data_IF_905997704115
#
_entry.id   IF_905997704115
#
_cell.length_a   1.000
_cell.length_b   1.000
_cell.length_c   1.000
_cell.angle_alpha   90.00
_cell.angle_beta   90.00
_cell.angle_gamma   90.00
#
_symmetry.space_group_name_H-M   'P 1'
#
loop_
_entity.id
_entity.type
_entity.pdbx_description
1 polymer ?
#
# COMPACT_ATOMS: atom_id res chain seq x y z
N UNK A 1 -26.26 15.87 -33.39
CA UNK A 1 -25.24 15.82 -33.86
C UNK A 1 -24.41 16.68 -32.93
N UNK A 2 -24.94 17.27 -31.89
CA UNK A 2 -23.84 18.07 -30.18
C UNK A 2 -23.47 16.70 -29.32
N UNK A 3 -24.32 15.58 -28.90
CA UNK A 3 -24.49 15.00 -28.03
C UNK A 3 -23.72 13.79 -28.38
N UNK A 4 -23.72 13.18 -29.55
CA UNK A 4 -22.83 11.81 -29.88
C UNK A 4 -21.14 11.95 -29.97
N UNK A 5 -21.16 13.38 -30.32
CA UNK A 5 -19.69 13.53 -29.97
C UNK A 5 -18.72 13.84 -28.71
N UNK A 6 -19.96 14.00 -27.61
CA UNK A 6 -19.90 14.30 -26.39
C UNK A 6 -19.43 12.96 -25.67
N UNK A 7 -20.49 11.99 -25.84
CA UNK A 7 -20.70 10.29 -25.56
C UNK A 7 -19.15 9.53 -26.33
N UNK A 8 -18.88 9.91 -27.34
CA UNK A 8 -17.86 9.40 -27.97
C UNK A 8 -16.47 9.73 -27.13
N UNK A 9 -16.50 10.84 -26.61
CA UNK A 9 -15.01 11.54 -26.17
C UNK A 9 -15.02 10.83 -24.33
N UNK A 10 -16.21 10.86 -23.81
CA UNK A 10 -16.61 10.72 -22.79
C UNK A 10 -16.30 8.57 -22.83
N UNK A 11 -16.61 7.83 -23.65
CA UNK A 11 -16.27 6.66 -23.80
C UNK A 11 -14.54 6.26 -23.77
N UNK A 12 -14.19 7.16 -24.66
CA UNK A 12 -12.44 7.39 -24.71
C UNK A 12 -11.87 7.63 -23.77
N UNK A 13 -12.31 8.42 -22.77
CA UNK A 13 -11.60 9.07 -21.49
C UNK A 13 -11.95 7.49 -20.63
N UNK A 14 -12.73 7.07 -20.32
CA UNK A 14 -13.04 5.89 -19.71
C UNK A 14 -12.28 4.84 -20.69
N UNK A 15 -12.17 4.19 -21.59
CA UNK A 15 -11.60 3.05 -22.33
C UNK A 15 -9.76 3.38 -21.53
N UNK A 16 -9.17 5.02 -21.83
CA UNK A 16 -7.94 5.57 -21.70
C UNK A 16 -7.46 5.17 -20.36
N UNK A 17 -8.58 5.75 -19.27
CA UNK A 17 -8.18 4.56 -17.70
C UNK A 17 -8.55 3.88 -17.30
N UNK A 18 -9.04 2.61 -17.86
CA UNK A 18 -8.93 1.53 -18.19
C UNK A 18 -7.68 0.79 -18.32
N UNK A 19 -7.07 0.95 -20.02
CA UNK A 19 -5.87 0.61 -20.28
C UNK A 19 -4.74 1.15 -19.09
N UNK A 20 -4.60 2.47 -18.49
CA UNK A 20 -4.07 2.74 -17.86
C UNK A 20 -3.87 1.74 -16.84
N UNK A 21 -4.82 1.85 -15.73
CA UNK A 21 -5.23 1.13 -14.65
C UNK A 21 -4.43 -0.29 -14.70
N UNK A 22 -4.84 -0.89 -16.02
CA UNK A 22 -4.36 -2.37 -16.43
C UNK A 22 -3.06 -1.97 -15.99
N UNK A 23 -2.37 -1.09 -17.69
CA UNK A 23 -0.57 -1.24 -17.15
C UNK A 23 -0.07 -0.95 -15.88
N UNK A 24 -0.86 -0.44 -15.42
CA UNK A 24 -0.03 -0.29 -13.86
C UNK A 24 -0.16 -1.42 -13.14
N UNK A 25 -1.13 -2.28 -13.00
CA UNK A 25 -1.22 -3.72 -12.51
C UNK A 25 -0.39 -4.25 -12.93
N UNK A 26 -0.02 -4.33 -14.12
CA UNK A 26 1.18 -5.46 -15.14
C UNK A 26 2.30 -4.91 -15.19
N UNK A 27 2.94 -3.59 -14.82
CA UNK A 27 4.31 -3.09 -14.56
C UNK A 27 4.83 -3.62 -13.97
N UNK A 28 6.03 -4.35 -14.03
CA UNK A 28 7.07 -4.96 -13.63
C UNK A 28 7.28 -4.25 -12.13
N UNK A 29 7.71 -3.05 -12.35
CA UNK A 29 8.50 -1.86 -11.43
C UNK A 29 7.21 -1.93 -10.50
N UNK A 30 5.99 -1.56 -10.50
CA UNK A 30 5.20 -1.72 -9.56
C UNK A 30 4.46 -2.94 -8.73
N UNK A 31 5.24 -4.23 -9.68
CA UNK A 31 5.25 -5.49 -8.60
C UNK A 31 6.40 -5.74 -7.66
N UNK A 32 7.40 -5.40 -8.30
CA UNK A 32 8.86 -5.15 -7.29
C UNK A 32 8.34 -4.67 -6.21
N UNK A 33 7.50 -3.88 -5.88
CA UNK A 33 7.71 -3.19 -4.46
C UNK A 33 6.67 -3.73 -3.41
N UNK A 34 5.82 -4.95 -3.88
CA UNK A 34 4.75 -5.67 -3.25
C UNK A 34 5.64 -6.03 -2.22
N UNK A 35 5.76 -6.22 -0.93
CA UNK A 35 6.21 -6.28 0.15
C UNK A 35 5.60 -7.62 0.31
N UNK A 36 5.45 -8.92 0.72
CA UNK A 36 5.08 -10.15 0.72
C UNK A 36 4.03 -10.13 1.91
N UNK A 37 2.65 -10.40 1.72
CA UNK A 37 1.67 -10.41 2.83
C UNK A 37 2.05 -11.04 4.45
N UNK A 38 3.00 -12.09 4.22
CA UNK A 38 3.46 -12.66 5.50
C UNK A 38 4.60 -11.71 6.38
N UNK A 39 5.04 -10.78 5.76
CA UNK A 39 6.21 -9.94 5.93
C UNK A 39 5.34 -9.01 6.91
N UNK A 40 4.51 -8.63 5.96
CA UNK A 40 3.57 -7.51 7.07
C UNK A 40 3.03 -7.48 8.05
N UNK A 41 2.29 -9.38 7.83
CA UNK A 41 1.97 -9.85 9.69
C UNK A 41 3.13 -9.60 9.78
N UNK A 42 3.98 -10.01 10.22
CA UNK A 42 4.94 -10.62 11.16
C UNK A 42 5.36 -8.89 11.37
N UNK A 43 5.78 -8.18 10.72
CA UNK A 43 6.03 -6.77 11.19
C UNK A 43 4.71 -6.18 11.98
N UNK A 44 3.68 -6.44 12.21
CA UNK A 44 2.29 -5.98 12.58
C UNK A 44 2.49 -6.79 13.75
N UNK A 45 2.47 -7.64 13.89
CA UNK A 45 2.97 -8.80 15.40
C UNK A 45 3.79 -7.84 16.13
N UNK A 46 4.75 -7.87 15.27
CA UNK A 46 5.72 -6.53 16.31
C UNK A 46 5.67 -5.34 16.31
N UNK A 47 5.10 -5.14 15.51
CA UNK A 47 4.59 -3.44 16.06
C UNK A 47 3.54 -3.04 17.31
N UNK A 48 2.46 -3.98 17.30
CA UNK A 48 1.87 -4.97 18.25
C UNK A 48 2.22 -5.24 19.40
N UNK A 49 3.84 -5.92 19.51
CA UNK A 49 4.18 -6.58 20.57
C UNK A 49 4.95 -5.74 21.72
N UNK A 50 5.39 -4.32 22.03
CA UNK A 50 5.69 -3.64 22.94
C UNK A 50 6.93 -3.76 22.87
N UNK A 51 7.95 -4.90 22.15
CA UNK A 51 9.18 -5.05 21.99
C UNK A 51 10.38 -3.96 21.63
N UNK A 52 9.67 -2.37 20.67
CA UNK A 52 10.03 -2.18 20.65
C UNK A 52 9.90 -0.25 20.94
N UNK A 53 10.96 0.25 21.33
CA UNK A 53 10.64 1.59 21.62
C UNK A 53 10.46 2.68 20.56
N UNK A 54 10.84 2.42 19.20
CA UNK A 54 10.44 2.87 18.12
C UNK A 54 9.96 2.49 16.54
N UNK A 55 8.64 3.01 16.79
CA UNK A 55 7.86 2.34 15.12
C UNK A 55 9.40 2.04 13.62
N UNK A 56 10.09 2.85 13.61
CA UNK A 56 11.13 2.58 12.70
C UNK A 56 12.37 1.53 12.66
N UNK A 57 12.43 0.76 13.83
CA UNK A 57 13.35 0.24 14.42
C UNK A 57 12.06 -1.10 14.18
N UNK A 58 10.82 -1.28 14.52
CA UNK A 58 10.31 -3.03 13.56
C UNK A 58 10.39 -2.49 12.25
N UNK A 59 10.36 -1.02 11.59
CA UNK A 59 10.47 -1.45 10.12
C UNK A 59 11.50 -1.51 9.54
N UNK A 60 12.85 -1.22 10.44
CA UNK A 60 13.88 -2.06 10.08
C UNK A 60 14.46 -3.10 10.08
N UNK A 61 13.88 -3.81 11.37
CA UNK A 61 13.55 -5.58 11.21
C UNK A 61 12.92 -6.16 10.28
N UNK A 62 12.22 -5.63 9.98
CA UNK A 62 11.41 -6.12 8.81
C UNK A 62 11.67 -6.03 7.04
N UNK A 63 12.36 -5.11 6.80
CA UNK A 63 13.39 -4.63 6.06
C UNK A 63 11.97 -3.86 5.09
N UNK A 64 11.51 -3.21 5.91
CA UNK A 64 10.28 -2.22 5.40
C UNK A 64 10.40 -0.66 5.71
N UNK A 65 10.09 0.02 4.67
CA UNK A 65 9.62 1.30 4.84
C UNK A 65 8.59 1.55 6.11
N UNK A 66 8.69 3.00 7.01
CA UNK A 66 8.19 3.08 8.15
C UNK A 66 6.92 3.43 7.69
N UNK A 67 6.77 4.56 6.44
CA UNK A 67 5.12 4.70 5.80
C UNK A 67 4.51 3.62 5.54
N UNK A 68 5.43 2.27 4.91
CA UNK A 68 4.38 0.98 4.23
C UNK A 68 3.92 -0.08 5.71
N UNK A 69 4.54 0.39 6.69
CA UNK A 69 4.24 -0.57 8.08
C UNK A 69 2.72 0.36 8.88
N UNK A 70 3.13 1.65 8.92
CA UNK A 70 1.96 2.59 9.41
C UNK A 70 1.23 2.38 8.87
N UNK A 71 0.68 2.98 7.03
CA UNK A 71 -0.38 2.46 6.57
C UNK A 71 -0.88 1.08 6.93
N UNK A 72 0.13 0.33 6.90
CA UNK A 72 -0.85 -1.32 6.58
C UNK A 72 -0.99 -1.22 8.55
N UNK A 73 -0.63 -0.73 9.77
CA UNK A 73 -1.14 -0.90 11.11
C UNK A 73 -2.83 -0.12 10.82
N UNK A 74 -2.56 1.27 10.62
CA UNK A 74 -3.92 1.80 10.42
C UNK A 74 -5.29 0.94 9.21
N UNK A 75 -4.61 0.51 8.44
CA UNK A 75 -5.84 -0.25 7.59
C UNK A 75 -6.30 -1.32 8.52
N UNK A 76 -5.38 -1.80 9.52
CA UNK A 76 -6.35 -3.42 10.53
C UNK A 76 -6.40 -2.65 11.80
N UNK A 77 -6.26 -1.45 12.00
CA UNK A 77 -7.07 -1.07 13.45
C UNK A 77 -5.56 -1.30 14.35
N UNK A 78 -4.46 -1.33 13.92
CA UNK A 78 -3.67 -2.38 14.93
C UNK A 78 -3.06 -0.84 15.25
N UNK A 79 -2.50 -0.65 16.85
CA UNK A 79 -2.07 -0.09 17.50
C UNK A 79 -0.52 0.19 17.66
N UNK A 80 0.31 1.00 18.01
CA UNK A 80 1.84 0.74 17.98
C UNK A 80 2.23 1.12 19.69
N UNK A 81 2.77 -0.15 20.18
CA UNK A 81 2.90 -0.22 21.47
C UNK A 81 4.02 -0.21 21.93
N UNK A 82 4.80 0.53 22.84
CA UNK A 82 6.28 1.07 23.24
C UNK A 82 6.74 0.22 24.11
N UNK A 83 7.82 -0.05 24.09
CA UNK A 83 7.97 -0.56 25.13
C UNK A 83 8.47 0.16 26.93
N UNK A 84 7.69 -0.26 27.40
CA UNK A 84 7.42 0.28 28.96
C UNK A 84 9.51 0.12 29.54
N UNK A 85 9.75 1.28 29.78
CA UNK A 85 11.05 1.07 31.17
C UNK A 85 10.50 0.69 31.90
#
# INVERSE_FOLDING_TARGET
MKFERLEALTRWGEDNRTVRKNFNQSNVVNQQYRTPKEKIRRALEDYASGQFKFKKDVAKKHNLSTPTLVRHANLRGVTFIKESE
#
